data_IF_433550347787
#
_entry.id   IF_433550347787
#
_cell.length_a   1.000
_cell.length_b   1.000
_cell.length_c   1.000
_cell.angle_alpha   90.00
_cell.angle_beta   90.00
_cell.angle_gamma   90.00
#
_symmetry.space_group_name_H-M   'P 1'
#
loop_
_entity.id
_entity.type
_entity.pdbx_description
1 polymer ?
#
# COMPACT_ATOMS: atom_id res chain seq x y z
N UNK A 1 -3.26 -11.34 -9.43
CA UNK A 1 -4.12 -10.05 -9.34
C UNK A 1 -5.36 -10.47 -9.98
N UNK A 2 -6.32 -9.67 -9.47
CA UNK A 2 -7.64 -9.26 -10.31
C UNK A 2 -7.80 -8.41 -10.83
N UNK A 3 -8.75 -7.75 -11.81
CA UNK A 3 -9.18 -6.87 -11.92
C UNK A 3 -10.31 -6.23 -11.36
N UNK A 4 -10.07 -5.36 -10.22
CA UNK A 4 -11.58 -5.35 -9.36
C UNK A 4 -12.89 -4.76 -9.99
N UNK A 5 -11.99 -3.37 -10.62
CA UNK A 5 -13.27 -2.81 -11.88
C UNK A 5 -12.21 -1.94 -12.86
N UNK A 6 -12.46 -1.08 -13.95
CA UNK A 6 -11.80 -0.49 -14.92
C UNK A 6 -11.54 -1.23 -16.66
N UNK A 7 -12.01 -0.45 -17.27
CA UNK A 7 -11.90 -0.92 -18.61
C UNK A 7 -10.35 -1.06 -19.59
N UNK A 8 -9.65 -0.03 -18.38
CA UNK A 8 -7.84 0.16 -19.23
C UNK A 8 -6.93 -0.04 -18.52
N UNK A 9 -6.78 -1.11 -17.87
CA UNK A 9 -5.49 -1.70 -17.29
C UNK A 9 -4.85 -2.89 -18.36
N UNK A 10 -3.17 -2.78 -18.09
CA UNK A 10 -2.15 -3.14 -18.52
C UNK A 10 -1.56 -4.05 -17.55
N UNK A 11 -1.39 -5.19 -17.49
CA UNK A 11 -0.47 -6.19 -16.60
C UNK A 11 1.23 -6.04 -17.97
N UNK A 12 1.92 -6.01 -16.96
CA UNK A 12 3.28 -6.51 -17.10
C UNK A 12 4.34 -6.31 -16.66
N UNK A 13 5.58 -7.28 -16.48
CA UNK A 13 6.07 -7.80 -15.81
C UNK A 13 5.50 -8.40 -14.50
N UNK A 14 6.25 -7.34 -12.96
CA UNK A 14 5.44 -7.30 -11.77
C UNK A 14 4.92 -6.15 -11.55
N UNK A 15 4.32 -6.12 -12.12
CA UNK A 15 3.36 -4.18 -12.54
C UNK A 15 2.27 -4.33 -13.45
N UNK A 16 1.52 -3.14 -12.67
CA UNK A 16 0.59 -2.54 -14.17
C UNK A 16 0.31 -1.26 -14.41
N UNK A 17 -0.47 -0.71 -14.87
CA UNK A 17 -0.76 0.38 -15.84
C UNK A 17 -2.41 0.66 -15.52
N UNK A 18 -2.94 1.57 -14.92
CA UNK A 18 -4.12 1.88 -14.86
C UNK A 18 -4.50 3.49 -15.30
N UNK A 19 -5.51 3.22 -16.77
CA UNK A 19 -5.64 4.55 -17.23
C UNK A 19 -7.13 4.60 -16.71
N UNK A 20 -7.66 6.17 -16.51
CA UNK A 20 -8.92 6.12 -15.95
C UNK A 20 -8.86 5.62 -14.77
N UNK A 21 -10.55 5.28 -14.24
CA UNK A 21 -10.69 4.57 -13.13
C UNK A 21 -10.46 3.35 -13.02
N UNK A 22 -9.83 2.91 -12.06
CA UNK A 22 -9.96 1.39 -12.17
C UNK A 22 -8.97 0.90 -10.50
N UNK A 23 -9.29 -0.76 -10.55
CA UNK A 23 -8.60 -1.07 -9.26
C UNK A 23 -8.15 -2.43 -9.71
N UNK A 24 -6.91 -3.09 -9.10
CA UNK A 24 -6.33 -4.17 -8.97
C UNK A 24 -6.07 -4.55 -7.65
N UNK A 25 -6.50 -6.06 -7.32
CA UNK A 25 -5.66 -6.43 -5.87
C UNK A 25 -5.06 -7.85 -6.24
N UNK A 26 -4.25 -7.99 -5.45
CA UNK A 26 -4.11 -9.40 -5.43
C UNK A 26 -4.91 -9.94 -4.70
N UNK A 27 -4.57 -11.75 -5.73
CA UNK A 27 -4.81 -12.89 -4.72
C UNK A 27 -4.76 -13.29 -3.58
N UNK A 28 -3.43 -13.10 -3.51
CA UNK A 28 -2.59 -13.56 -2.32
C UNK A 28 -2.60 -12.59 -1.03
N UNK A 29 -2.87 -12.81 0.08
CA UNK A 29 -2.50 -12.55 1.23
C UNK A 29 -0.96 -13.08 2.05
N UNK A 30 -0.24 -11.90 2.45
CA UNK A 30 0.63 -12.10 2.98
C UNK A 30 0.59 -11.56 4.53
N UNK A 31 1.41 -12.11 5.38
CA UNK A 31 1.98 -11.88 7.06
C UNK A 31 2.82 -11.08 6.47
N UNK A 32 3.26 -9.62 6.61
CA UNK A 32 4.42 -9.01 6.64
C UNK A 32 5.17 -8.50 7.49
N UNK A 33 4.57 -8.67 8.74
CA UNK A 33 5.68 -8.73 10.01
C UNK A 33 7.14 -9.17 9.55
N UNK A 34 7.95 -8.06 9.92
CA UNK A 34 9.45 -8.66 10.05
C UNK A 34 9.95 -8.29 8.25
N UNK A 35 9.12 -7.86 7.34
CA UNK A 35 9.17 -8.16 5.95
C UNK A 35 9.05 -6.32 5.13
N UNK A 36 8.42 -6.54 4.15
CA UNK A 36 7.91 -5.35 3.26
C UNK A 36 7.58 -5.18 1.96
N UNK A 37 6.86 -4.49 1.54
CA UNK A 37 6.61 -4.10 -0.15
C UNK A 37 7.35 -3.11 -0.51
N UNK A 38 7.60 -3.25 -1.30
CA UNK A 38 8.34 -2.47 -2.72
C UNK A 38 7.86 -2.33 -3.87
N UNK A 39 7.98 -0.95 -4.66
CA UNK A 39 7.42 -0.74 -5.99
C UNK A 39 8.05 0.42 -6.24
N UNK A 40 7.77 0.70 -7.57
CA UNK A 40 8.14 2.39 -8.07
C UNK A 40 6.66 2.30 -9.04
N UNK A 41 6.56 3.73 -8.53
CA UNK A 41 5.51 4.71 -8.84
C UNK A 41 5.47 5.64 -9.78
N UNK A 42 4.63 5.54 -11.02
CA UNK A 42 4.86 6.90 -11.62
C UNK A 42 3.41 7.32 -11.65
N UNK A 43 3.36 8.76 -11.63
CA UNK A 43 2.49 9.34 -11.84
C UNK A 43 2.45 10.71 -12.61
N UNK A 44 3.89 11.04 -13.15
CA UNK A 44 3.78 12.12 -13.94
C UNK A 44 2.74 12.04 -14.76
N UNK A 45 1.65 11.38 -15.31
CA UNK A 45 0.33 11.41 -16.41
C UNK A 45 -0.50 11.54 -15.30
N UNK A 46 -0.39 11.67 -14.04
CA UNK A 46 -2.15 11.99 -13.56
C UNK A 46 -2.44 13.09 -12.94
N UNK A 47 -4.00 13.61 -13.09
CA UNK A 47 -4.82 14.79 -13.02
C UNK A 47 -4.02 15.63 -11.28
N UNK A 48 -4.02 16.59 -11.18
CA UNK A 48 -4.47 16.96 -10.14
C UNK A 48 -5.91 16.70 -9.33
N UNK A 49 -5.92 16.10 -8.27
CA UNK A 49 -7.08 15.95 -7.55
C UNK A 49 -7.79 14.53 -7.42
N UNK A 50 -6.93 13.69 -8.67
CA UNK A 50 -6.95 12.23 -8.86
C UNK A 50 -6.13 11.29 -7.59
N UNK A 51 -7.00 10.67 -7.04
CA UNK A 51 -6.03 10.11 -5.88
C UNK A 51 -5.87 8.71 -6.72
N UNK A 52 -4.63 8.33 -6.38
CA UNK A 52 -4.08 7.35 -7.43
C UNK A 52 -3.59 6.75 -5.88
N UNK A 53 -3.44 5.24 -5.64
CA UNK A 53 -3.05 4.66 -4.36
C UNK A 53 -2.65 2.99 -4.42
N UNK A 54 -1.83 2.48 -3.48
CA UNK A 54 -0.99 1.47 -3.17
C UNK A 54 -1.56 1.03 -2.06
N UNK A 55 -1.98 0.32 -1.34
CA UNK A 55 -2.34 -0.09 -0.24
C UNK A 55 -2.69 -1.55 0.04
N UNK A 56 -2.93 -1.55 1.19
CA UNK A 56 -3.06 -3.20 1.84
C UNK A 56 -4.69 -3.38 2.73
N UNK A 57 -5.25 -4.36 2.28
CA UNK A 57 -6.55 -4.81 2.63
C UNK A 57 -6.67 -6.08 3.42
N UNK A 58 -7.11 -6.69 4.52
CA UNK A 58 -7.12 -7.27 5.43
C UNK A 58 -9.19 -8.58 5.32
N UNK A 59 -8.79 -9.23 4.18
CA UNK A 59 -10.47 -9.43 3.87
C UNK A 59 -10.32 -10.85 4.99
N UNK A 60 -11.30 -10.77 5.64
CA UNK A 60 -11.19 -12.39 6.43
C UNK A 60 -11.68 -13.66 5.37
N UNK A 61 -11.30 -13.39 4.33
CA UNK A 61 -11.92 -14.74 3.03
C UNK A 61 -10.52 -14.33 1.96
N UNK A 62 -10.69 -15.63 1.16
CA UNK A 62 -10.13 -15.53 0.28
C UNK A 62 -10.15 -14.18 -0.82
N UNK A 63 -9.73 -13.49 -1.03
CA UNK A 63 -9.79 -12.46 -2.41
C UNK A 63 -9.50 -12.41 -3.52
N UNK A 64 -11.44 -12.46 -4.10
CA UNK A 64 -11.53 -12.48 -5.70
C UNK A 64 -11.69 -11.14 -5.97
N UNK A 65 -11.22 -10.06 -5.66
CA UNK A 65 -11.22 -9.14 -6.34
C UNK A 65 -12.70 -8.36 -5.58
N UNK A 66 -13.63 -7.24 -6.27
CA UNK A 66 -14.73 -6.47 -5.92
C UNK A 66 -15.72 -7.64 -5.23
N UNK A 67 -15.90 -8.55 -5.16
CA UNK A 67 -16.85 -9.66 -4.53
C UNK A 67 -16.44 -9.96 -3.44
N UNK A 68 -14.94 -9.25 -2.93
CA UNK A 68 -14.84 -9.78 -1.56
C UNK A 68 -13.91 -8.83 -0.78
N UNK A 69 -13.80 -7.39 -1.95
CA UNK A 69 -13.33 -6.10 -1.28
C UNK A 69 -13.81 -5.75 0.28
N UNK A 70 -12.54 -5.30 0.95
CA UNK A 70 -12.93 -4.73 2.01
C UNK A 70 -12.18 -3.56 2.40
N UNK A 71 -12.66 -2.64 3.20
CA UNK A 71 -11.44 -1.65 3.59
C UNK A 71 -11.97 -0.86 4.86
N UNK A 72 -11.34 -0.35 6.10
CA UNK A 72 -11.67 0.43 7.19
C UNK A 72 -13.02 1.44 7.32
N UNK A 73 -12.94 1.92 5.69
CA UNK A 73 -14.48 2.89 5.87
C UNK A 73 -15.63 2.17 5.86
N UNK A 74 -15.57 1.16 5.87
CA UNK A 74 -17.03 -0.18 5.71
C UNK A 74 -18.37 0.49 4.81
N UNK A 75 -18.11 1.41 3.31
CA UNK A 75 -19.01 2.31 2.38
C UNK A 75 -19.57 1.18 1.81
N UNK A 76 -20.24 0.25 2.09
CA UNK A 76 -21.00 -0.30 1.10
C UNK A 76 -20.39 -1.60 1.22
N UNK A 77 -19.32 -1.78 1.96
CA UNK A 77 -18.96 -3.17 1.51
C UNK A 77 -18.06 -3.87 3.33
N UNK A 78 -17.80 -4.53 3.64
CA UNK A 78 -17.78 -5.31 4.73
C UNK A 78 -16.21 -4.29 5.26
N UNK A 79 -16.15 -4.26 6.81
CA UNK A 79 -15.14 -3.38 7.40
C UNK A 79 -13.80 -4.48 7.22
N UNK A 80 -12.79 -4.10 7.05
CA UNK A 80 -11.39 -4.67 7.58
C UNK A 80 -10.60 -3.67 7.79
N UNK A 81 -9.28 -3.99 8.03
CA UNK A 81 -8.05 -3.56 8.71
C UNK A 81 -7.61 -2.88 7.25
N UNK A 82 -7.09 -2.00 7.09
CA UNK A 82 -6.31 -1.05 5.74
C UNK A 82 -4.91 -0.07 6.46
N UNK A 83 -4.13 -0.55 5.30
CA UNK A 83 -2.66 0.34 5.77
C UNK A 83 -2.78 0.90 4.37
N UNK A 84 -2.86 2.30 4.30
CA UNK A 84 -2.50 2.89 3.27
C UNK A 84 -0.80 3.41 2.86
N UNK A 85 -0.69 2.60 2.53
CA UNK A 85 1.11 2.86 1.79
C UNK A 85 1.38 4.10 1.13
N UNK A 86 0.56 3.87 0.40
CA UNK A 86 0.50 5.25 -0.46
C UNK A 86 -0.85 5.88 -1.05
N UNK A 87 -1.66 6.85 -0.83
CA UNK A 87 -2.29 7.99 -1.90
C UNK A 87 -1.84 8.90 -1.96
N UNK A 88 -1.92 9.16 -3.29
CA UNK A 88 -1.61 10.76 -3.95
C UNK A 88 -2.20 11.03 -4.72
N UNK A 89 -2.22 12.72 -4.20
CA UNK A 89 -2.95 13.45 -5.06
C UNK A 89 -2.24 14.23 -6.10
N UNK A 90 -2.48 13.52 -7.11
CA UNK A 90 -2.37 13.59 -8.52
C UNK A 90 -0.33 13.89 -8.33
N UNK A 91 -0.06 15.01 -8.72
CA UNK A 91 1.58 14.95 -8.93
C UNK A 91 2.41 15.66 -7.67
N UNK A 92 1.20 16.30 -6.62
CA UNK A 92 1.63 17.78 -5.70
C UNK A 92 2.44 16.45 -4.47
N UNK A 93 1.69 15.67 -3.76
CA UNK A 93 1.61 15.25 -2.10
C UNK A 93 0.83 13.63 -2.17
N UNK A 94 1.50 13.16 -1.16
CA UNK A 94 1.23 11.67 -0.32
C UNK A 94 0.80 11.62 0.54
N UNK A 95 -0.59 10.88 0.88
CA UNK A 95 -0.34 10.50 2.62
C UNK A 95 0.16 9.15 2.61
N UNK A 96 0.41 8.79 3.71
CA UNK A 96 0.27 7.24 4.71
C UNK A 96 -0.36 7.20 5.56
N UNK A 97 -1.73 6.13 5.49
CA UNK A 97 -2.26 6.11 6.51
C UNK A 97 -2.26 4.84 7.09
N UNK A 98 -2.38 4.74 8.50
CA UNK A 98 -2.69 3.14 9.37
C UNK A 98 -4.44 3.46 9.99
N UNK A 99 -5.00 2.01 9.19
CA UNK A 99 -6.61 1.90 9.52
C UNK A 99 -7.01 0.84 10.32
N UNK A 100 -7.10 0.57 11.65
CA UNK A 100 -7.40 -0.81 12.21
C UNK A 100 -8.78 -1.02 13.14
N UNK A 101 -9.73 0.13 13.73
CA UNK A 101 -10.46 -0.23 14.41
C UNK A 101 -11.79 0.76 13.91
N UNK A 102 -12.68 -0.56 13.01
CA UNK A 102 -13.69 -0.13 12.00
C UNK A 102 -14.57 0.56 13.20
N UNK A 103 -14.38 1.97 13.83
CA UNK A 103 -15.52 2.08 14.71
C UNK A 103 -15.15 3.75 14.23
N UNK A 104 -15.94 4.65 14.65
CA UNK A 104 -16.36 5.88 14.52
C UNK A 104 -15.86 6.18 15.58
N UNK A 105 -14.86 6.37 15.95
CA UNK A 105 -14.17 7.12 17.49
C UNK A 105 -13.89 8.47 17.10
N UNK A 106 -12.86 9.16 18.21
CA UNK A 106 -12.81 10.58 17.93
C UNK A 106 -11.63 10.78 17.48
N UNK A 107 -12.18 11.77 16.09
CA UNK A 107 -10.84 12.23 15.45
C UNK A 107 -9.63 12.92 16.28
N UNK A 108 -8.49 12.67 15.80
CA UNK A 108 -7.25 12.60 16.70
C UNK A 108 -7.01 11.20 18.05
N UNK A 109 -7.54 9.99 17.52
CA UNK A 109 -7.04 9.12 18.46
C UNK A 109 -6.08 7.96 18.35
N UNK A 110 -5.11 7.79 18.71
CA UNK A 110 -4.12 6.83 18.88
C UNK A 110 -4.56 5.35 18.01
N UNK A 111 -5.67 5.05 17.97
CA UNK A 111 -6.24 3.69 17.79
C UNK A 111 -6.70 3.48 16.39
N UNK A 112 -6.37 5.02 15.81
CA UNK A 112 -6.09 4.75 14.00
C UNK A 112 -7.30 3.98 13.18
N UNK A 113 -8.44 4.70 13.81
CA UNK A 113 -9.91 3.58 13.52
C UNK A 113 -10.16 4.54 12.61
N UNK A 114 -11.34 4.59 11.65
CA UNK A 114 -11.49 4.90 10.24
C UNK A 114 -10.90 6.51 10.10
N UNK A 115 -10.72 7.59 11.29
CA UNK A 115 -9.99 8.48 10.99
C UNK A 115 -8.86 8.78 10.53
N UNK A 116 -7.60 7.14 11.12
CA UNK A 116 -6.56 6.80 10.72
C UNK A 116 -5.64 7.64 11.34
N UNK A 117 -4.43 7.03 11.51
CA UNK A 117 -3.14 7.76 11.99
C UNK A 117 -2.37 8.41 10.38
N UNK A 118 -2.12 9.56 10.17
CA UNK A 118 -1.81 9.67 8.93
C UNK A 118 -0.49 10.47 9.12
N UNK A 119 0.29 10.54 8.25
CA UNK A 119 1.36 11.36 7.93
C UNK A 119 1.33 11.89 6.28
N UNK A 120 1.87 13.39 5.35
CA UNK A 120 1.85 13.68 4.33
C UNK A 120 3.03 13.93 3.95
N UNK A 121 3.27 13.78 2.83
CA UNK A 121 4.67 14.87 2.03
C UNK A 121 4.44 15.49 0.34
N UNK A 122 5.22 16.07 0.04
CA UNK A 122 5.31 16.84 -1.09
C UNK A 122 6.01 15.55 -1.77
N UNK A 123 5.22 15.45 -3.21
CA UNK A 123 5.89 14.19 -3.42
C UNK A 123 7.10 14.84 -4.62
N UNK A 124 7.85 13.87 -5.07
CA UNK A 124 9.12 14.97 -5.95
C UNK A 124 8.85 15.17 -7.21
N UNK A 125 10.05 16.14 -7.89
CA UNK A 125 9.50 17.11 -9.20
C UNK A 125 9.55 15.99 -9.88
N UNK A 126 10.15 14.58 -9.86
CA UNK A 126 10.32 13.84 -11.00
C UNK A 126 9.22 12.90 -11.01
N UNK A 127 7.97 12.93 -10.26
CA UNK A 127 7.04 12.30 -10.29
C UNK A 127 6.67 10.99 -10.60
N UNK A 128 8.55 10.02 -10.35
CA UNK A 128 8.35 8.73 -10.33
C UNK A 128 9.40 8.42 -9.35
N UNK A 129 8.74 7.86 -8.49
CA UNK A 129 9.70 7.42 -7.32
C UNK A 129 9.39 5.73 -7.11
N UNK A 130 10.60 5.13 -6.17
CA UNK A 130 10.82 4.01 -5.26
C UNK A 130 9.72 4.08 -3.98
N UNK A 131 8.91 3.35 -3.46
CA UNK A 131 8.15 3.18 -2.07
C UNK A 131 8.90 2.09 -1.72
N UNK A 132 9.42 1.66 -0.61
CA UNK A 132 9.42 0.72 0.46
C UNK A 132 8.45 0.64 1.65
N UNK A 133 7.44 0.00 1.51
CA UNK A 133 6.82 0.07 3.32
C UNK A 133 7.10 -0.92 4.05
N UNK A 134 8.31 -0.95 4.99
CA UNK A 134 7.99 -1.90 6.10
C UNK A 134 7.05 -1.88 6.87
N UNK A 135 7.14 -2.99 7.50
CA UNK A 135 5.96 -3.54 8.46
C UNK A 135 6.38 -4.53 9.66
N UNK A 136 6.79 -3.71 10.70
CA UNK A 136 7.56 -3.88 11.75
C UNK A 136 6.71 -4.77 12.47
N UNK A 137 7.59 -6.01 13.34
CA UNK A 137 7.18 -6.84 13.70
C UNK A 137 6.10 -6.83 15.32
N UNK A 138 6.53 -5.40 15.49
CA UNK A 138 5.74 -4.20 16.60
C UNK A 138 4.38 -4.29 15.96
N UNK A 139 4.04 -3.86 14.58
CA UNK A 139 3.16 -3.78 14.23
C UNK A 139 3.11 -2.51 13.67
N UNK A 140 4.00 -1.54 13.61
CA UNK A 140 4.40 -0.19 13.01
C UNK A 140 4.74 -0.09 11.58
N UNK A 141 4.26 0.59 10.40
CA UNK A 141 4.57 1.00 9.65
C UNK A 141 5.57 2.12 9.25
N UNK A 142 6.79 1.78 8.86
CA UNK A 142 7.74 2.54 8.23
C UNK A 142 7.81 2.46 6.76
N UNK A 143 7.63 3.95 6.04
CA UNK A 143 7.49 4.18 4.38
C UNK A 143 8.92 5.30 4.55
N UNK A 144 9.92 4.20 3.15
CA UNK A 144 10.94 4.79 2.83
C UNK A 144 10.49 5.30 1.16
N UNK A 145 10.37 6.42 0.71
CA UNK A 145 10.74 6.98 -0.20
C UNK A 145 12.13 7.47 -1.42
N UNK A 146 12.45 6.41 -2.17
CA UNK A 146 13.98 6.59 -3.09
C UNK A 146 14.88 6.23 -1.78
N UNK A 147 14.67 5.53 -1.24
CA UNK A 147 15.47 4.72 0.21
C UNK A 147 15.79 6.24 1.54
N UNK A 148 15.15 6.58 1.47
CA UNK A 148 15.03 7.64 2.52
C UNK A 148 13.61 7.84 3.03
N UNK A 149 13.81 7.34 4.27
CA UNK A 149 12.95 7.11 5.28
C UNK A 149 12.25 8.05 5.69
N UNK A 150 10.80 8.53 5.51
CA UNK A 150 9.59 9.20 6.08
C UNK A 150 9.82 9.91 7.05
N UNK A 151 11.04 9.79 7.99
CA UNK A 151 10.79 10.08 9.43
C UNK A 151 10.70 11.56 9.62
N UNK A 152 10.43 12.32 9.14
CA UNK A 152 10.03 13.48 9.18
C UNK A 152 8.87 14.36 9.61
N UNK A 153 8.18 13.13 8.99
CA UNK A 153 6.14 13.61 9.15
C UNK A 153 6.04 11.60 10.30
N UNK A 154 5.91 11.54 11.29
CA UNK A 154 5.30 10.69 11.86
C UNK A 154 4.06 10.61 11.70
N UNK A 155 3.60 9.55 11.85
CA UNK A 155 1.94 9.21 11.75
C UNK A 155 1.09 9.71 12.97
N UNK A 156 0.36 10.79 12.62
CA UNK A 156 -0.12 11.42 13.90
C UNK A 156 -2.00 11.42 13.41
N UNK A 157 -2.50 11.35 14.61
CA UNK A 157 -2.17 10.57 15.78
C UNK A 157 -1.05 9.46 15.54
N UNK A 158 -0.05 9.63 16.71
CA UNK A 158 0.79 8.51 17.02
C UNK A 158 0.02 7.14 17.43
N UNK A 159 0.29 5.90 16.35
CA UNK A 159 -0.44 4.81 16.69
C UNK A 159 -0.26 4.17 18.30
N UNK A 160 -1.15 3.87 18.56
CA UNK A 160 -1.19 3.11 20.18
C UNK A 160 -1.01 2.17 20.49
N UNK A 161 -0.70 1.27 21.33
CA UNK A 161 -0.34 -0.03 21.33
C UNK A 161 -1.30 -0.98 20.84
N UNK A 162 -2.68 -0.35 21.33
CA UNK A 162 -3.57 -1.31 21.23
C UNK A 162 -3.98 -1.81 20.03
N UNK A 163 -4.01 -0.65 18.66
CA UNK A 163 -3.57 -0.62 17.24
C UNK A 163 -2.73 -0.93 16.22
N UNK A 164 -1.42 -1.22 17.29
CA UNK A 164 -0.26 -1.81 16.64
C UNK A 164 -0.40 -3.24 16.70
N UNK A 165 -1.08 -3.71 18.04
CA UNK A 165 -1.18 -5.19 18.41
C UNK A 165 -3.06 -5.93 17.26
N UNK A 166 -3.94 -4.83 16.76
CA UNK A 166 -4.68 -5.45 15.84
C UNK A 166 -3.49 -5.75 14.36
N UNK A 167 -2.61 -4.54 14.21
CA UNK A 167 -1.92 -4.90 12.86
C UNK A 167 -1.21 -6.31 13.19
N UNK A 168 -0.64 -6.32 14.35
CA UNK A 168 -0.14 -7.80 14.55
C UNK A 168 -0.99 -9.32 14.68
N UNK A 169 -1.81 -9.50 15.15
CA UNK A 169 -2.79 -10.32 15.27
C UNK A 169 -3.56 -10.43 13.52
N UNK A 170 -3.96 -9.39 13.55
CA UNK A 170 -4.45 -9.60 11.58
C UNK A 170 -3.09 -10.05 10.34
N UNK A 171 -2.10 -9.22 10.55
CA UNK A 171 -1.01 -9.86 9.58
C UNK A 171 -1.07 -11.50 10.01
N UNK A 172 -0.77 -11.93 11.04
CA UNK A 172 -0.87 -13.19 11.47
C UNK A 172 -1.44 -14.36 11.27
N UNK A 173 -2.57 -13.84 10.98
CA UNK A 173 -4.16 -15.01 10.89
C UNK A 173 -4.94 -14.85 9.72
N UNK A 174 -4.80 -13.42 9.09
CA UNK A 174 -5.61 -13.35 7.99
C UNK A 174 -4.28 -12.27 6.68
N UNK A 175 -3.57 -11.91 7.38
CA UNK A 175 -3.09 -11.25 6.36
C UNK A 175 -3.57 -10.55 5.60
N UNK A 176 -2.21 -9.47 4.49
CA UNK A 176 -2.95 -8.50 3.62
C UNK A 176 -3.21 -8.90 2.31
N UNK A 177 -3.74 -7.99 1.34
CA UNK A 177 -3.42 -8.18 0.26
C UNK A 177 -3.11 -6.61 -0.38
N UNK A 178 -2.60 -7.09 -1.76
CA UNK A 178 -1.89 -5.27 -2.33
C UNK A 178 -3.80 -4.93 -3.05
N UNK A 179 -4.04 -4.11 -2.67
CA UNK A 179 -4.91 -3.20 -3.22
C UNK A 179 -4.18 -1.71 -4.16
N UNK A 180 -4.71 -1.40 -5.06
CA UNK A 180 -3.86 -0.11 -5.96
C UNK A 180 -5.09 0.54 -7.09
N UNK A 181 -5.58 1.41 -6.90
CA UNK A 181 -6.57 1.93 -7.77
C UNK A 181 -6.12 3.35 -8.04
N UNK A 182 -7.22 4.24 -9.15
CA UNK A 182 -6.90 5.56 -9.31
C UNK A 182 -8.54 5.93 -9.66
N UNK A 183 -8.78 7.17 -8.73
CA UNK A 183 -10.30 7.43 -8.89
C UNK A 183 -9.94 9.04 -8.48
N UNK A 184 -11.43 9.58 -8.68
CA UNK A 184 -11.46 11.44 -8.61
C UNK A 184 -12.41 11.71 -7.29
N UNK A 185 -12.54 12.18 -6.35
CA UNK A 185 -12.88 12.43 -5.42
C UNK A 185 -12.17 13.01 -4.14
N UNK A 186 -12.00 12.46 -2.89
CA UNK A 186 -11.01 13.04 -1.87
C UNK A 186 -9.48 12.47 -2.46
N UNK A 187 -8.59 13.65 -2.21
CA UNK A 187 -7.13 13.55 -1.89
C UNK A 187 -6.82 13.86 -1.06
N UNK A 188 -5.11 13.36 -0.66
CA UNK A 188 -4.44 13.97 0.56
C UNK A 188 -3.87 15.24 0.31
N UNK A 189 -4.00 16.13 1.38
CA UNK A 189 -3.72 17.48 1.12
C UNK A 189 -4.11 18.21 0.44
N UNK A 190 -5.74 18.32 0.44
CA UNK A 190 -6.54 18.74 -0.83
C UNK A 190 -6.83 20.30 -0.81
N UNK A 191 -6.39 20.86 0.47
CA UNK A 191 -6.24 22.43 0.76
C UNK A 191 -4.55 23.17 0.19
N UNK A 192 -3.88 21.99 0.26
CA UNK A 192 -2.58 22.41 -0.29
C UNK A 192 -2.17 22.28 -1.50
N UNK A 193 -2.88 21.02 -2.22
CA UNK A 193 -2.74 21.09 -3.69
C UNK A 193 -3.29 21.48 -4.37
N UNK A 194 -3.22 21.66 -5.83
CA UNK A 194 -3.73 22.03 -6.73
C UNK A 194 -5.54 21.57 -6.88
N UNK A 195 -6.66 22.03 -7.09
CA UNK A 195 -7.55 21.32 -7.21
C UNK A 195 -8.06 20.81 -8.37
N UNK A 196 -8.63 19.25 -8.40
CA UNK A 196 -8.67 19.07 -9.49
C UNK A 196 -10.21 19.00 -9.95
N UNK A 197 -10.63 18.06 -11.18
CA UNK A 197 -12.09 17.94 -11.78
C UNK A 197 -12.45 16.46 -12.01
N UNK A 198 -13.52 15.83 -12.11
CA UNK A 198 -13.96 15.21 -12.29
C UNK A 198 -13.32 14.61 -13.81
N UNK A 199 -13.37 15.30 -14.47
CA UNK A 199 -12.94 14.62 -16.51
C UNK A 199 -11.74 14.39 -15.70
N UNK A 200 -10.29 15.11 -15.08
CA UNK A 200 -9.25 14.53 -15.31
C UNK A 200 -9.00 12.89 -14.95
N UNK A 201 -9.86 12.36 -14.04
CA UNK A 201 -9.53 10.60 -13.92
C UNK A 201 -9.58 9.92 -15.77
N UNK A 202 -10.33 10.69 -16.68
CA UNK A 202 -10.42 9.75 -17.24
C UNK A 202 -8.96 9.43 -18.63
N UNK A 203 -7.95 10.69 -18.40
CA UNK A 203 -7.07 11.08 -18.71
C UNK A 203 -6.29 10.20 -17.71
N UNK A 204 -5.63 10.33 -16.69
CA UNK A 204 -4.99 9.99 -15.78
C UNK A 204 -4.16 8.75 -15.92
N UNK A 205 -3.45 8.85 -16.15
CA UNK A 205 -2.31 7.32 -15.86
C UNK A 205 -1.25 7.23 -14.55
N UNK A 206 -1.56 6.20 -14.04
CA UNK A 206 -0.90 5.64 -12.76
C UNK A 206 -0.37 4.32 -13.59
N UNK A 207 1.36 4.16 -12.93
CA UNK A 207 1.93 3.05 -13.48
C UNK A 207 2.77 2.73 -12.30
N UNK A 208 2.66 1.32 -11.88
CA UNK A 208 3.19 0.59 -10.64
C UNK A 208 4.37 -0.40 -11.03
N UNK A 209 5.25 -0.65 -11.05
CA UNK A 209 6.12 -1.36 -11.69
C UNK A 209 7.31 -1.92 -10.15
N UNK A 210 7.73 -2.95 -11.01
CA UNK A 210 8.94 -3.73 -9.85
C UNK A 210 8.49 -4.18 -8.01
N UNK A 211 7.05 -4.73 -8.53
CA UNK A 211 6.36 -4.69 -7.27
C UNK A 211 6.97 -6.30 -6.83
N UNK A 212 7.88 -5.80 -5.45
CA UNK A 212 8.23 -7.39 -4.52
C UNK A 212 7.58 -6.95 -3.58
N UNK A 213 7.23 -8.69 -2.39
CA UNK A 213 6.86 -8.65 -1.43
C UNK A 213 7.72 -9.47 -0.87
N UNK A 214 8.53 -9.21 0.35
CA UNK A 214 8.83 -9.82 1.47
C UNK A 214 7.64 -10.03 2.51
N UNK A 215 7.34 -11.35 2.84
CA UNK A 215 6.43 -11.82 4.02
C UNK A 215 6.26 -13.85 3.42
N UNK A 216 5.24 -14.25 4.43
CA UNK A 216 4.97 -15.73 4.69
C UNK A 216 3.52 -15.31 4.03
N UNK A 217 3.12 -15.85 2.92
CA UNK A 217 1.99 -16.57 2.55
C UNK A 217 0.82 -16.70 3.46
N UNK A 218 -0.34 -16.53 3.96
CA UNK A 218 -1.52 -16.70 4.72
C UNK A 218 -2.88 -17.80 3.63
N UNK A 219 -3.16 -16.57 2.97
CA UNK A 219 -3.81 -16.98 2.05
C UNK A 219 -3.87 -16.79 0.37
N UNK A 220 -4.34 -17.56 -0.25
CA UNK A 220 -4.64 -17.39 -1.86
C UNK A 220 -3.57 -18.47 -2.40
N UNK A 221 -3.70 -17.96 -3.89
CA UNK A 221 -2.06 -18.97 -4.39
C UNK A 221 -0.69 -18.48 -4.41
N UNK A 222 0.19 -18.96 -4.54
CA UNK A 222 1.59 -18.65 -3.80
C UNK A 222 2.00 -18.08 -5.78
N UNK A 223 2.41 -16.56 -5.59
CA UNK A 223 2.48 -15.34 -6.63
C UNK A 223 4.27 -16.23 -7.24
N UNK A 224 4.82 -15.93 -8.36
CA UNK A 224 6.03 -15.94 -8.77
C UNK A 224 7.07 -15.48 -7.77
N UNK A 225 7.93 -16.61 -7.40
CA UNK A 225 8.75 -15.68 -6.57
C UNK A 225 9.43 -14.74 -7.30
N UNK A 226 10.63 -13.64 -7.16
CA UNK A 226 11.70 -13.45 -6.97
C UNK A 226 12.45 -14.48 -7.25
N UNK A 227 13.43 -14.46 -8.62
CA UNK A 227 14.84 -14.82 -8.55
C UNK A 227 15.30 -15.23 -7.54
N UNK A 228 16.19 -16.14 -7.01
CA UNK A 228 16.91 -15.80 -6.10
C UNK A 228 18.56 -14.82 -6.56
N UNK A 229 18.31 -13.78 -5.78
CA UNK A 229 19.61 -12.96 -5.65
C UNK A 229 21.02 -13.84 -5.70
N UNK A 230 21.32 -14.62 -5.95
CA UNK A 230 22.19 -15.85 -6.18
C UNK A 230 22.99 -15.46 -5.07
N UNK A 231 22.76 -16.43 -3.70
CA UNK A 231 23.66 -16.10 -2.37
C UNK A 231 25.19 -16.69 -2.69
N UNK A 232 25.81 -15.85 -3.24
CA UNK A 232 27.33 -15.76 -3.30
C UNK A 232 27.76 -16.41 -2.13
N UNK A 233 27.53 -17.70 -1.71
CA UNK A 233 28.56 -18.65 -0.56
C UNK A 233 29.48 -18.39 -0.83
N UNK A 234 30.72 -17.76 0.04
CA UNK A 234 32.15 -18.04 -0.10
C UNK A 234 32.37 -19.50 0.54
N UNK A 235 32.65 -20.34 -0.18
CA UNK A 235 33.01 -21.82 0.50
C UNK A 235 34.25 -21.61 1.46
N UNK A 236 33.48 -21.74 2.25
CA UNK A 236 34.64 -22.48 3.70
C UNK A 236 35.01 -23.70 3.43
N UNK A 237 36.00 -24.01 2.74
CA UNK A 237 37.16 -24.53 2.48
C UNK A 237 37.79 -24.79 3.98
N UNK A 238 37.24 -26.28 4.42
CA UNK A 238 38.42 -26.63 5.63
C UNK A 238 39.63 -26.96 5.17
N UNK A 239 40.57 -26.05 5.39
CA UNK A 239 42.19 -27.30 6.10
C UNK A 239 42.39 -27.86 6.98
N UNK A 240 41.97 -28.66 7.16
CA UNK A 240 42.82 -29.36 8.49
C UNK A 240 44.06 -30.13 7.41
N UNK A 241 45.28 -28.99 8.31
CA UNK A 241 46.22 -29.89 8.54
C UNK A 241 47.06 -29.49 9.02
N UNK A 242 47.66 -30.64 10.22
CA UNK A 242 49.26 -30.87 11.05
C UNK A 242 49.45 -29.90 12.14
#
# INVERSE_FOLDING_TARGET
MNVDYGDQILFGGNGWIITGNGRVSSKTSWNLLGGYMEFTMDVSNTADGVNTNFYTSSPDRENLGSATYCDDQGDGDQGCMEMDIIEANGKCAMATTVHTFQTDGQPNNGDCDRWGCTAAMSLPDSHMFQIKAMFNEDGNMDIYMDGQLHAGYPLYPVPSDASNEVVVSTMSSIGAVIESSQWFGWAPEQDNCPSGSSDGVNSSVVKISDVKVQGIIVQGPVPNLCSEMSASTPSLRSVSQK
#
